data_IF_704571359791
#
_entry.id   IF_704571359791
#
_cell.length_a   1.000
_cell.length_b   1.000
_cell.length_c   1.000
_cell.angle_alpha   90.00
_cell.angle_beta   90.00
_cell.angle_gamma   90.00
#
_symmetry.space_group_name_H-M   'P 1'
#
loop_
_entity.id
_entity.type
_entity.pdbx_description
1 polymer ?
#
# COMPACT_ATOMS: atom_id res chain seq x y z
N UNK A 1 -56.08 -33.90 -24.67
CA UNK A 1 -55.88 -35.28 -25.45
C UNK A 1 -54.27 -35.11 -25.86
N UNK A 2 -53.71 -34.00 -26.64
CA UNK A 2 -52.36 -33.66 -26.74
C UNK A 2 -51.42 -34.42 -25.58
N UNK A 3 -51.26 -33.90 -24.96
CA UNK A 3 -50.65 -33.57 -23.29
C UNK A 3 -50.43 -35.34 -22.76
N UNK A 4 -51.61 -35.83 -22.82
CA UNK A 4 -51.50 -37.29 -22.64
C UNK A 4 -51.28 -38.50 -23.87
N UNK A 5 -51.30 -37.85 -24.82
CA UNK A 5 -49.96 -38.43 -26.14
C UNK A 5 -48.74 -38.08 -26.45
N UNK A 6 -48.63 -36.79 -25.89
CA UNK A 6 -46.77 -36.52 -25.96
C UNK A 6 -46.46 -37.61 -24.45
N UNK A 7 -47.12 -37.12 -23.43
CA UNK A 7 -46.43 -37.86 -22.43
C UNK A 7 -46.05 -39.22 -22.37
N UNK A 8 -47.49 -40.03 -23.29
CA UNK A 8 -47.20 -41.51 -23.46
C UNK A 8 -45.84 -41.89 -24.96
N UNK A 9 -45.97 -40.65 -26.02
CA UNK A 9 -44.70 -40.81 -26.43
C UNK A 9 -43.60 -40.53 -26.28
N UNK A 10 -43.18 -39.46 -25.17
CA UNK A 10 -42.23 -39.26 -24.12
C UNK A 10 -41.71 -40.74 -23.37
N UNK A 11 -42.72 -41.24 -22.73
CA UNK A 11 -42.71 -42.69 -21.91
C UNK A 11 -42.18 -43.86 -22.76
N UNK A 12 -42.90 -43.58 -24.30
CA UNK A 12 -42.38 -45.08 -24.92
C UNK A 12 -41.37 -44.49 -25.79
N UNK A 13 -41.00 -43.43 -25.83
CA UNK A 13 -39.29 -43.34 -26.90
C UNK A 13 -38.56 -43.68 -25.43
N UNK A 14 -38.40 -43.06 -24.18
CA UNK A 14 -37.39 -43.43 -23.50
C UNK A 14 -37.35 -44.76 -23.70
N UNK A 15 -38.45 -45.70 -23.59
CA UNK A 15 -38.34 -47.32 -23.16
C UNK A 15 -37.79 -47.71 -24.62
N UNK A 16 -38.02 -47.62 -24.96
CA UNK A 16 -37.75 -47.76 -26.52
C UNK A 16 -36.38 -47.28 -27.36
N UNK A 17 -35.89 -46.84 -26.29
CA UNK A 17 -34.47 -46.50 -26.60
C UNK A 17 -33.50 -47.98 -26.50
N UNK A 18 -33.81 -48.45 -25.40
CA UNK A 18 -32.93 -50.39 -25.40
C UNK A 18 -33.62 -50.56 -26.69
N UNK A 19 -32.62 -50.99 -27.66
CA UNK A 19 -32.60 -51.91 -28.77
C UNK A 19 -33.35 -53.45 -28.26
N UNK A 20 -33.24 -53.62 -27.73
CA UNK A 20 -33.84 -55.24 -26.95
C UNK A 20 -35.67 -55.11 -27.05
N UNK A 21 -36.04 -53.83 -26.53
CA UNK A 21 -37.76 -53.88 -26.86
C UNK A 21 -38.59 -53.79 -28.02
N UNK A 22 -38.32 -52.95 -28.86
CA UNK A 22 -38.42 -52.83 -30.24
C UNK A 22 -38.01 -54.39 -30.99
N UNK A 23 -37.04 -54.72 -30.75
CA UNK A 23 -36.37 -56.07 -31.37
C UNK A 23 -37.38 -57.03 -30.81
N UNK A 24 -37.50 -57.37 -29.54
CA UNK A 24 -38.33 -57.97 -28.89
C UNK A 24 -39.98 -57.81 -29.07
N UNK A 25 -40.65 -56.81 -29.52
CA UNK A 25 -41.85 -56.66 -30.03
C UNK A 25 -42.10 -57.12 -31.04
N UNK A 26 -40.88 -56.76 -32.35
CA UNK A 26 -41.03 -57.20 -33.55
C UNK A 26 -40.87 -58.74 -33.57
N UNK A 27 -40.12 -59.31 -33.04
CA UNK A 27 -40.15 -60.87 -32.59
C UNK A 27 -41.07 -61.41 -31.95
N UNK A 28 -41.86 -60.76 -31.55
CA UNK A 28 -43.04 -61.46 -30.52
C UNK A 28 -44.35 -61.06 -31.71
N UNK A 29 -44.40 -60.32 -32.36
CA UNK A 29 -45.52 -60.07 -33.06
C UNK A 29 -45.34 -61.37 -34.46
N UNK A 30 -44.10 -61.59 -34.74
CA UNK A 30 -43.89 -63.01 -35.39
C UNK A 30 -44.42 -63.82 -35.27
N UNK A 31 -43.18 -64.27 -33.85
CA UNK A 31 -43.87 -65.82 -33.03
C UNK A 31 -45.09 -65.87 -32.82
N UNK A 32 -45.65 -64.71 -32.24
CA UNK A 32 -47.36 -64.94 -32.03
C UNK A 32 -48.05 -64.39 -32.94
N UNK A 33 -48.02 -65.03 -34.60
CA UNK A 33 -48.30 -64.59 -35.32
C UNK A 33 -49.93 -64.82 -35.29
N UNK A 34 -50.60 -65.75 -34.89
CA UNK A 34 -51.86 -66.24 -34.76
C UNK A 34 -52.73 -65.43 -33.74
N UNK A 35 -51.77 -64.50 -33.06
CA UNK A 35 -52.87 -63.25 -32.00
C UNK A 35 -52.68 -62.16 -32.84
N UNK A 36 -51.79 -61.78 -33.67
CA UNK A 36 -51.61 -60.46 -34.28
C UNK A 36 -52.17 -60.73 -35.66
N UNK A 37 -52.39 -61.83 -36.15
CA UNK A 37 -53.58 -61.44 -37.76
C UNK A 37 -54.92 -61.77 -36.82
N UNK A 38 -55.33 -62.24 -35.84
CA UNK A 38 -56.68 -62.10 -35.15
C UNK A 38 -56.94 -60.92 -34.70
N UNK A 39 -55.99 -60.28 -34.58
CA UNK A 39 -56.06 -58.71 -33.49
C UNK A 39 -55.94 -57.91 -34.72
N UNK A 40 -55.78 -57.89 -36.21
CA UNK A 40 -55.96 -57.43 -37.29
C UNK A 40 -56.97 -57.95 -38.59
N UNK A 41 -57.68 -58.35 -38.06
CA UNK A 41 -58.77 -59.14 -38.85
C UNK A 41 -60.27 -58.02 -38.29
N UNK A 42 -60.83 -58.11 -38.60
CA UNK A 42 -62.32 -57.55 -38.86
C UNK A 42 -63.36 -58.29 -38.19
N UNK A 43 -62.99 -58.97 -36.65
CA UNK A 43 -64.03 -59.58 -35.83
C UNK A 43 -64.35 -58.89 -34.55
N UNK A 44 -65.49 -59.19 -34.79
CA UNK A 44 -66.14 -58.43 -33.25
C UNK A 44 -65.36 -58.83 -32.00
N UNK A 45 -64.77 -57.94 -31.42
CA UNK A 45 -63.97 -57.31 -30.12
C UNK A 45 -64.44 -58.84 -29.00
N UNK A 46 -65.96 -59.13 -29.02
CA UNK A 46 -66.20 -60.21 -27.91
C UNK A 46 -65.27 -61.60 -28.64
N UNK A 47 -65.08 -61.77 -30.17
CA UNK A 47 -64.69 -62.66 -30.53
C UNK A 47 -63.41 -62.72 -30.76
N UNK A 48 -62.85 -61.57 -30.73
CA UNK A 48 -61.21 -61.36 -30.48
C UNK A 48 -61.04 -61.79 -28.70
N UNK A 49 -61.79 -61.35 -28.26
CA UNK A 49 -61.23 -61.40 -26.48
C UNK A 49 -61.25 -63.34 -26.35
N UNK A 50 -62.37 -63.68 -26.86
CA UNK A 50 -62.91 -65.33 -26.71
C UNK A 50 -61.62 -65.78 -27.54
N UNK A 51 -61.33 -65.86 -28.96
CA UNK A 51 -59.83 -66.37 -29.26
C UNK A 51 -58.57 -66.28 -28.30
N UNK A 52 -58.61 -65.09 -27.87
CA UNK A 52 -57.27 -65.05 -26.95
C UNK A 52 -57.42 -65.83 -25.77
N UNK A 53 -58.45 -66.09 -25.38
CA UNK A 53 -58.50 -66.66 -24.01
C UNK A 53 -57.96 -68.30 -24.28
N UNK A 54 -59.21 -68.64 -25.13
CA UNK A 54 -58.97 -70.64 -25.27
C UNK A 54 -57.81 -70.32 -26.23
N UNK A 55 -56.55 -69.73 -26.87
CA UNK A 55 -55.60 -70.15 -27.12
C UNK A 55 -54.30 -70.04 -25.81
N UNK A 56 -54.70 -68.92 -25.18
CA UNK A 56 -54.13 -68.60 -23.77
C UNK A 56 -54.36 -69.66 -23.08
N UNK A 57 -55.32 -70.39 -23.12
CA UNK A 57 -55.18 -71.78 -22.21
C UNK A 57 -55.45 -73.31 -22.63
N UNK A 58 -54.92 -73.29 -23.56
CA UNK A 58 -54.96 -74.54 -24.34
C UNK A 58 -53.99 -75.86 -24.04
N UNK A 59 -52.48 -75.03 -23.44
CA UNK A 59 -51.34 -75.65 -23.25
C UNK A 59 -50.98 -74.88 -22.53
N UNK A 60 -50.00 -76.32 -21.13
CA UNK A 60 -48.98 -75.85 -20.20
C UNK A 60 -48.25 -74.75 -20.41
N UNK A 61 -47.48 -75.48 -22.15
CA UNK A 61 -46.19 -74.54 -22.29
C UNK A 61 -46.77 -73.53 -23.65
N UNK A 62 -47.79 -72.91 -23.28
CA UNK A 62 -47.69 -71.68 -23.98
C UNK A 62 -47.18 -70.98 -24.06
N UNK A 63 -46.92 -70.44 -22.59
CA UNK A 63 -46.07 -69.20 -22.02
C UNK A 63 -44.58 -69.11 -22.12
N UNK A 64 -44.02 -70.74 -22.12
CA UNK A 64 -42.52 -70.59 -22.48
C UNK A 64 -42.53 -70.86 -23.80
N UNK A 65 -43.26 -70.66 -25.15
CA UNK A 65 -42.87 -70.74 -26.63
C UNK A 65 -43.24 -69.18 -27.10
N UNK A 66 -44.01 -68.69 -25.77
CA UNK A 66 -45.01 -67.22 -26.98
C UNK A 66 -43.53 -66.38 -26.22
N UNK A 67 -43.14 -66.62 -25.42
CA UNK A 67 -42.32 -65.25 -24.54
C UNK A 67 -40.99 -65.72 -24.16
N UNK A 68 -40.35 -67.28 -24.25
CA UNK A 68 -38.98 -66.88 -24.11
C UNK A 68 -38.36 -67.14 -26.03
N UNK A 69 -39.36 -67.56 -26.98
CA UNK A 69 -38.59 -67.61 -28.51
C UNK A 69 -38.56 -66.22 -29.37
N UNK A 70 -39.47 -65.35 -28.77
CA UNK A 70 -39.17 -64.26 -29.26
C UNK A 70 -38.01 -63.41 -28.46
N UNK A 71 -38.21 -63.60 -26.95
CA UNK A 71 -36.66 -63.00 -25.96
C UNK A 71 -35.56 -63.94 -26.42
N UNK A 72 -35.12 -64.88 -26.94
CA UNK A 72 -33.88 -65.06 -27.40
C UNK A 72 -33.59 -64.97 -29.08
N UNK A 73 -35.18 -64.52 -29.70
CA UNK A 73 -34.59 -64.28 -31.32
C UNK A 73 -34.46 -62.28 -31.37
N UNK A 74 -34.99 -62.08 -30.40
CA UNK A 74 -34.28 -60.95 -29.73
C UNK A 74 -33.09 -60.06 -29.12
N UNK A 75 -32.82 -61.37 -28.23
CA UNK A 75 -31.32 -61.54 -28.01
C UNK A 75 -30.52 -61.32 -29.17
N UNK A 76 -30.78 -62.58 -29.71
CA UNK A 76 -29.82 -62.89 -30.76
C UNK A 76 -29.62 -61.85 -31.53
N UNK A 77 -30.21 -61.24 -32.05
CA UNK A 77 -30.75 -60.15 -32.89
C UNK A 77 -29.70 -58.95 -32.49
N UNK A 78 -30.31 -58.32 -31.00
CA UNK A 78 -29.29 -57.51 -30.27
C UNK A 78 -27.78 -57.47 -30.23
N UNK A 79 -27.24 -58.95 -29.94
CA UNK A 79 -26.25 -59.52 -29.87
C UNK A 79 -25.33 -59.69 -30.76
N UNK A 80 -26.34 -60.20 -32.18
CA UNK A 80 -25.15 -60.96 -33.08
C UNK A 80 -25.51 -59.65 -33.84
N UNK A 81 -26.24 -58.97 -34.12
CA UNK A 81 -26.31 -57.41 -35.30
C UNK A 81 -25.00 -56.39 -34.93
N UNK A 82 -24.48 -56.15 -33.88
CA UNK A 82 -23.24 -55.34 -33.82
C UNK A 82 -22.00 -56.31 -34.33
N UNK A 83 -21.87 -57.84 -34.30
CA UNK A 83 -20.59 -58.16 -34.59
C UNK A 83 -20.96 -58.81 -36.07
N UNK A 84 -22.09 -58.57 -36.60
CA UNK A 84 -22.27 -58.45 -38.20
C UNK A 84 -21.79 -57.39 -39.18
N UNK A 85 -22.76 -55.98 -38.38
CA UNK A 85 -22.28 -54.92 -38.72
C UNK A 85 -20.76 -54.29 -38.43
N UNK A 86 -20.28 -54.41 -37.59
CA UNK A 86 -18.76 -54.54 -37.79
C UNK A 86 -17.85 -54.61 -38.80
N UNK A 87 -18.27 -55.92 -38.94
CA UNK A 87 -17.21 -56.72 -40.47
C UNK A 87 -17.64 -55.93 -41.92
N UNK A 88 -18.70 -55.07 -41.64
CA UNK A 88 -19.27 -54.87 -42.74
C UNK A 88 -18.77 -53.68 -42.76
N UNK A 89 -18.90 -52.63 -41.84
CA UNK A 89 -18.39 -51.07 -41.98
C UNK A 89 -16.44 -51.08 -42.17
N UNK A 90 -16.20 -52.59 -41.81
CA UNK A 90 -14.70 -52.30 -42.03
C UNK A 90 -14.52 -52.57 -43.88
N UNK A 91 -15.27 -53.94 -43.98
CA UNK A 91 -15.14 -54.33 -45.36
C UNK A 91 -15.95 -53.01 -46.67
N UNK A 92 -16.99 -51.85 -46.02
CA UNK A 92 -16.91 -51.04 -46.92
C UNK A 92 -16.23 -49.73 -46.59
N UNK A 93 -15.25 -49.92 -45.94
CA UNK A 93 -14.56 -48.94 -45.43
C UNK A 93 -12.82 -49.24 -46.69
N UNK A 94 -12.81 -50.34 -46.53
CA UNK A 94 -11.46 -51.21 -47.04
C UNK A 94 -12.01 -50.34 -48.36
N UNK A 95 -13.07 -50.83 -49.17
CA UNK A 95 -13.47 -51.06 -50.32
C UNK A 95 -13.34 -49.19 -51.14
N UNK A 96 -13.86 -48.37 -49.95
CA UNK A 96 -13.65 -46.74 -50.37
C UNK A 96 -12.40 -46.57 -50.57
N UNK A 97 -11.29 -47.02 -49.62
CA UNK A 97 -9.94 -46.66 -49.21
C UNK A 97 -9.64 -47.19 -50.90
N UNK A 98 -9.83 -48.36 -51.21
CA UNK A 98 -9.43 -48.98 -52.19
C UNK A 98 -9.78 -48.35 -53.64
N UNK A 99 -10.91 -47.35 -54.08
CA UNK A 99 -11.57 -47.00 -54.93
C UNK A 99 -11.47 -45.39 -54.77
N UNK A 100 -10.32 -44.69 -53.64
CA UNK A 100 -9.79 -43.63 -53.50
C UNK A 100 -8.44 -43.61 -54.05
N UNK A 101 -7.66 -44.53 -53.53
CA UNK A 101 -6.18 -44.91 -53.87
C UNK A 101 -6.45 -45.45 -55.46
N UNK A 102 -7.44 -46.33 -56.46
CA UNK A 102 -7.47 -46.12 -57.80
C UNK A 102 -7.73 -44.57 -58.32
N UNK A 103 -7.92 -43.95 -57.76
CA UNK A 103 -8.85 -42.87 -58.30
C UNK A 103 -7.45 -41.75 -57.99
N UNK A 104 -6.74 -41.43 -57.11
CA UNK A 104 -5.62 -41.01 -56.90
C UNK A 104 -4.56 -41.65 -58.19
N UNK A 105 -4.37 -42.91 -58.25
CA UNK A 105 -3.34 -43.06 -58.96
C UNK A 105 -3.67 -43.12 -60.76
N UNK A 106 -5.17 -43.02 -61.09
CA UNK A 106 -5.18 -42.14 -62.42
C UNK A 106 -5.27 -40.81 -62.19
N UNK A 107 -5.18 -39.97 -61.71
CA UNK A 107 -5.69 -38.84 -61.13
C UNK A 107 -4.01 -38.86 -61.17
N UNK A 108 -3.22 -38.84 -60.68
CA UNK A 108 -1.45 -38.87 -60.76
C UNK A 108 -1.22 -39.24 -61.97
N UNK A 109 -1.98 -40.30 -62.85
CA UNK A 109 -1.25 -40.68 -64.32
C UNK A 109 -2.20 -39.63 -65.22
N UNK A 110 -3.03 -38.60 -65.01
CA UNK A 110 -3.24 -37.55 -65.89
C UNK A 110 -2.46 -36.70 -65.95
N UNK A 111 -2.41 -36.11 -66.87
CA UNK A 111 -1.64 -34.78 -66.65
C UNK A 111 -2.26 -33.72 -66.55
N UNK A 112 -2.55 -32.65 -65.46
CA UNK A 112 -3.30 -31.27 -65.31
C UNK A 112 -3.66 -30.87 -67.03
N UNK A 113 -4.54 -30.73 -66.66
CA UNK A 113 -5.22 -29.52 -67.73
C UNK A 113 -4.79 -28.36 -67.89
N UNK A 114 -3.57 -27.41 -68.80
CA UNK A 114 -3.15 -26.10 -69.20
C UNK A 114 -4.17 -25.23 -68.51
N UNK A 115 -6.00 -25.35 -68.32
CA UNK A 115 -6.79 -24.32 -66.92
C UNK A 115 -6.38 -24.87 -65.80
N UNK A 116 -6.19 -26.04 -65.28
CA UNK A 116 -6.20 -26.51 -64.06
C UNK A 116 -4.87 -26.02 -63.36
N UNK A 117 -3.69 -26.12 -64.34
CA UNK A 117 -2.29 -25.69 -64.18
C UNK A 117 -2.49 -24.16 -63.80
N UNK A 118 -3.08 -23.42 -64.45
CA UNK A 118 -3.45 -22.39 -64.52
C UNK A 118 -3.81 -21.42 -63.37
N UNK A 119 -4.60 -22.11 -62.79
CA UNK A 119 -5.76 -21.92 -61.52
C UNK A 119 -4.92 -22.28 -60.66
N UNK A 120 -4.00 -23.39 -60.28
CA UNK A 120 -3.25 -23.81 -59.91
C UNK A 120 -2.62 -22.90 -59.42
N UNK A 121 -1.48 -22.14 -59.98
CA UNK A 121 -0.53 -21.36 -60.28
C UNK A 121 -1.30 -19.74 -59.87
N UNK A 122 -2.29 -19.60 -59.96
CA UNK A 122 -3.08 -18.31 -59.52
C UNK A 122 -3.25 -18.48 -58.45
N UNK A 123 -3.84 -19.63 -57.49
CA UNK A 123 -3.90 -19.72 -56.13
C UNK A 123 -2.62 -19.74 -55.42
N UNK A 124 -1.39 -20.44 -56.08
CA UNK A 124 -0.28 -20.27 -55.29
C UNK A 124 0.42 -18.65 -55.37
N UNK A 125 -0.06 -17.69 -56.31
CA UNK A 125 0.20 -16.56 -56.31
C UNK A 125 -0.50 -15.88 -55.56
N UNK A 126 -1.95 -15.96 -55.44
CA UNK A 126 -2.62 -14.82 -54.26
C UNK A 126 -2.36 -15.79 -53.10
N UNK A 127 -1.44 -17.04 -52.39
CA UNK A 127 -1.73 -16.98 -51.45
C UNK A 127 0.26 -16.54 -50.79
N UNK A 128 1.12 -16.98 -52.16
CA UNK A 128 2.06 -16.23 -51.71
C UNK A 128 2.22 -14.18 -51.24
N UNK A 129 1.37 -13.90 -51.95
CA UNK A 129 1.22 -12.49 -52.00
C UNK A 129 0.63 -12.12 -50.63
N UNK A 130 -0.62 -12.83 -50.05
CA UNK A 130 -0.87 -12.64 -49.10
C UNK A 130 -0.39 -12.78 -48.26
N UNK A 131 0.87 -13.93 -48.11
CA UNK A 131 1.83 -13.98 -47.01
C UNK A 131 2.93 -13.23 -46.76
N UNK A 132 3.12 -12.34 -48.16
CA UNK A 132 4.35 -11.66 -47.94
C UNK A 132 3.65 -10.33 -47.84
N UNK A 133 2.61 -9.79 -47.87
CA UNK A 133 1.69 -8.85 -47.17
C UNK A 133 1.42 -8.69 -45.67
N UNK A 134 1.16 -10.22 -45.14
CA UNK A 134 1.03 -10.75 -43.87
C UNK A 134 2.70 -10.21 -43.23
N UNK A 135 3.57 -10.49 -43.83
CA UNK A 135 4.94 -10.75 -43.56
C UNK A 135 5.10 -9.23 -43.18
N UNK A 136 5.03 -8.27 -44.31
CA UNK A 136 5.35 -6.45 -44.32
C UNK A 136 4.86 -6.25 -42.87
N UNK A 137 3.39 -6.96 -42.82
CA UNK A 137 2.43 -5.99 -41.63
C UNK A 137 3.05 -6.40 -40.30
N UNK A 138 3.81 -7.60 -40.31
CA UNK A 138 3.89 -8.08 -38.89
C UNK A 138 5.32 -7.29 -38.94
N UNK A 139 6.37 -7.32 -39.71
CA UNK A 139 7.48 -6.38 -39.95
C UNK A 139 7.41 -5.01 -39.10
N UNK A 140 6.33 -4.14 -39.99
CA UNK A 140 6.15 -2.86 -39.79
C UNK A 140 5.79 -3.02 -37.92
N UNK A 141 4.79 -4.17 -37.69
CA UNK A 141 4.58 -3.83 -35.94
C UNK A 141 5.46 -3.60 -35.15
N UNK A 142 6.79 -5.04 -35.52
CA UNK A 142 7.75 -5.42 -34.43
C UNK A 142 8.75 -4.40 -35.29
N UNK A 143 8.96 -3.38 -35.99
CA UNK A 143 9.80 -2.27 -35.81
C UNK A 143 8.80 -0.81 -34.89
N UNK A 144 7.86 -0.59 -35.20
CA UNK A 144 6.86 -0.24 -34.50
C UNK A 144 7.07 0.12 -32.58
N UNK A 145 6.93 -1.94 -32.34
CA UNK A 145 7.16 -2.16 -31.08
C UNK A 145 8.34 -2.07 -30.63
N UNK A 146 9.29 -2.01 -31.54
CA UNK A 146 10.82 -1.79 -30.83
C UNK A 146 11.32 -0.85 -30.66
N UNK A 147 10.64 0.43 -31.46
CA UNK A 147 10.99 2.08 -31.73
C UNK A 147 10.56 2.52 -29.95
N UNK A 148 8.94 1.89 -29.84
CA UNK A 148 8.20 2.49 -28.78
C UNK A 148 9.11 1.96 -26.95
N UNK A 149 9.42 0.79 -27.61
CA UNK A 149 10.43 0.19 -26.09
C UNK A 149 11.70 1.35 -26.27
N UNK A 150 12.65 1.29 -27.03
CA UNK A 150 13.83 2.49 -27.45
C UNK A 150 13.34 3.56 -26.54
N UNK A 151 12.14 4.09 -26.72
CA UNK A 151 11.50 5.65 -26.41
C UNK A 151 11.33 5.31 -24.83
N UNK A 152 10.36 4.11 -24.13
CA UNK A 152 10.21 4.14 -23.01
C UNK A 152 11.75 3.48 -22.06
N UNK A 153 12.64 3.20 -22.75
CA UNK A 153 14.21 3.15 -22.20
C UNK A 153 14.69 4.31 -22.12
N UNK A 154 14.83 5.02 -23.11
CA UNK A 154 14.84 5.74 -22.36
C UNK A 154 14.42 6.86 -21.88
N UNK A 155 13.09 7.56 -21.39
CA UNK A 155 11.88 7.95 -20.41
C UNK A 155 12.32 7.13 -18.75
N UNK A 156 12.59 5.57 -18.68
CA UNK A 156 13.22 5.07 -17.83
C UNK A 156 14.70 5.67 -17.32
N UNK A 157 15.25 5.65 -18.08
CA UNK A 157 16.84 6.31 -17.65
C UNK A 157 16.59 7.46 -17.57
N UNK A 158 15.89 8.69 -18.03
CA UNK A 158 15.63 10.08 -17.32
C UNK A 158 14.84 10.29 -16.13
N UNK A 159 13.94 9.50 -15.79
CA UNK A 159 13.37 8.91 -14.67
C UNK A 159 14.29 8.32 -13.34
N UNK A 160 15.32 7.65 -13.76
CA UNK A 160 15.99 7.03 -12.99
C UNK A 160 17.02 7.85 -12.64
N UNK A 161 17.63 8.90 -13.58
CA UNK A 161 18.76 9.76 -13.25
C UNK A 161 17.84 11.12 -12.23
N UNK A 162 16.77 11.19 -12.73
CA UNK A 162 16.05 12.28 -11.97
C UNK A 162 15.53 12.08 -10.58
N UNK A 163 15.53 10.92 -10.45
CA UNK A 163 15.15 10.06 -8.53
C UNK A 163 16.72 10.12 -8.06
N UNK A 164 17.81 9.48 -8.86
CA UNK A 164 19.22 9.91 -7.88
C UNK A 164 19.38 11.19 -7.71
N UNK A 165 18.71 12.16 -8.56
CA UNK A 165 19.19 13.75 -7.99
C UNK A 165 18.16 13.97 -7.08
N UNK A 166 17.22 13.57 -6.52
CA UNK A 166 16.18 14.23 -5.45
C UNK A 166 16.79 13.24 -4.45
N UNK A 167 17.24 12.03 -4.65
CA UNK A 167 17.60 11.46 -3.28
C UNK A 167 18.95 12.13 -2.36
N UNK A 168 19.93 12.46 -3.62
CA UNK A 168 20.71 13.44 -3.29
C UNK A 168 20.77 14.62 -2.87
N UNK A 169 19.55 15.23 -3.28
CA UNK A 169 19.36 16.32 -2.99
C UNK A 169 18.47 16.30 -1.03
N UNK A 170 17.57 15.48 -0.98
CA UNK A 170 17.13 14.92 0.18
C UNK A 170 17.96 14.73 1.26
N UNK A 171 19.31 13.96 0.84
CA UNK A 171 20.42 13.55 1.80
C UNK A 171 21.43 14.92 2.14
N UNK A 172 21.45 15.86 1.17
CA UNK A 172 21.72 17.17 1.52
C UNK A 172 21.08 18.15 2.83
N UNK A 173 19.39 18.08 2.45
CA UNK A 173 18.66 18.75 3.38
C UNK A 173 18.45 17.97 4.19
N UNK A 174 18.78 16.70 4.67
CA UNK A 174 18.49 16.03 6.18
C UNK A 174 19.95 16.38 6.91
N UNK A 175 21.19 16.70 6.12
CA UNK A 175 22.27 17.01 6.69
C UNK A 175 22.40 18.31 7.44
N UNK A 176 21.71 19.18 6.34
CA UNK A 176 21.63 20.64 6.99
C UNK A 176 20.90 20.61 8.24
N UNK A 177 19.30 20.22 8.13
CA UNK A 177 18.55 20.27 9.26
C UNK A 177 19.24 19.48 10.46
N UNK A 178 19.73 18.70 10.61
CA UNK A 178 20.86 17.76 11.26
C UNK A 178 21.77 18.76 11.96
N UNK A 179 22.31 20.06 10.82
CA UNK A 179 23.34 20.77 11.57
C UNK A 179 22.98 21.85 12.21
N UNK A 180 21.63 22.28 11.32
CA UNK A 180 20.61 23.59 12.29
C UNK A 180 20.19 23.42 13.53
N UNK A 181 19.57 21.94 13.45
CA UNK A 181 18.97 21.25 15.11
C UNK A 181 20.18 21.60 16.06
N UNK A 182 21.50 20.89 15.79
CA UNK A 182 22.87 21.35 16.50
C UNK A 182 23.15 22.78 16.97
N UNK A 183 23.04 23.28 16.12
CA UNK A 183 22.60 24.82 16.16
C UNK A 183 21.70 25.42 17.26
N UNK A 184 20.53 25.16 17.09
CA UNK A 184 19.50 25.52 17.50
C UNK A 184 19.73 24.58 19.55
N UNK A 185 20.42 23.54 19.39
CA UNK A 185 20.62 23.14 20.60
C UNK A 185 21.76 24.14 21.57
N UNK A 186 22.61 24.44 21.04
CA UNK A 186 23.56 25.16 21.36
C UNK A 186 23.45 26.74 21.80
N UNK A 187 22.26 26.72 20.74
CA UNK A 187 21.88 28.43 21.25
C UNK A 187 20.86 28.47 22.53
N UNK A 188 19.77 27.45 22.60
CA UNK A 188 19.33 27.09 23.56
C UNK A 188 20.19 26.85 25.42
N UNK A 189 20.83 26.42 24.99
CA UNK A 189 22.02 26.12 26.56
C UNK A 189 22.82 27.29 26.30
N UNK A 190 23.27 28.66 25.44
CA UNK A 190 23.54 29.71 25.70
C UNK A 190 22.78 30.89 26.10
N UNK A 191 21.44 30.71 25.96
CA UNK A 191 20.48 31.22 25.99
C UNK A 191 20.74 31.11 27.74
N UNK A 192 20.08 29.71 28.12
CA UNK A 192 20.28 29.07 29.69
C UNK A 192 21.41 29.88 30.59
N UNK A 193 22.36 29.23 30.03
CA UNK A 193 23.49 30.21 30.44
C UNK A 193 23.64 31.98 31.11
N UNK A 194 22.93 32.14 29.91
CA UNK A 194 22.94 34.12 29.77
C UNK A 194 21.85 34.14 30.82
N UNK A 195 20.85 33.64 30.92
CA UNK A 195 19.51 33.85 32.11
C UNK A 195 20.26 33.68 32.97
N UNK A 196 20.77 32.52 33.42
CA UNK A 196 21.82 31.98 35.19
C UNK A 196 22.68 33.37 35.59
N UNK A 197 23.55 33.79 34.41
CA UNK A 197 24.22 34.92 34.45
C UNK A 197 23.95 36.03 34.66
N UNK A 198 22.32 37.06 34.09
CA UNK A 198 21.47 37.36 34.13
C UNK A 198 21.27 37.39 35.03
N UNK A 199 20.61 36.55 36.17
CA UNK A 199 19.93 36.38 37.52
C UNK A 199 20.89 36.70 38.63
N UNK A 200 22.24 36.02 38.60
CA UNK A 200 23.01 36.78 39.32
C UNK A 200 23.75 37.57 39.45
N UNK A 201 23.91 38.53 38.47
CA UNK A 201 23.99 39.88 38.08
C UNK A 201 23.11 40.73 38.86
N UNK A 202 21.73 40.30 38.73
CA UNK A 202 20.38 41.05 39.45
C UNK A 202 20.84 40.84 40.80
N UNK A 203 21.14 39.91 41.25
CA UNK A 203 21.32 39.66 42.72
C UNK A 203 22.37 40.30 43.74
N UNK A 204 23.51 39.96 42.63
CA UNK A 204 24.61 41.50 43.15
C UNK A 204 24.24 42.81 43.12
N UNK A 205 23.35 42.79 41.80
CA UNK A 205 23.43 44.73 41.83
C UNK A 205 22.05 44.97 43.33
N UNK A 206 21.42 44.22 43.67
CA UNK A 206 20.61 44.21 45.15
C UNK A 206 21.35 44.47 46.16
N UNK A 207 22.22 43.49 46.17
CA UNK A 207 23.40 43.71 47.16
C UNK A 207 24.12 44.95 47.55
N UNK A 208 24.52 45.56 46.12
CA UNK A 208 25.38 46.35 46.39
C UNK A 208 24.23 47.44 46.61
N UNK A 209 23.24 47.50 46.30
CA UNK A 209 22.06 48.81 46.29
C UNK A 209 21.79 48.71 48.21
N UNK A 210 22.11 47.43 48.85
CA UNK A 210 21.47 47.04 49.77
C UNK A 210 22.93 47.33 50.90
N UNK A 211 24.05 47.51 50.75
CA UNK A 211 25.04 48.06 51.30
C UNK A 211 25.68 49.84 51.08
N UNK A 212 25.15 50.39 49.70
CA UNK A 212 25.14 51.68 49.35
C UNK A 212 23.94 52.25 50.59
N UNK A 213 23.25 51.91 50.57
CA UNK A 213 21.94 52.32 51.40
C UNK A 213 22.67 52.57 53.18
N UNK A 214 23.38 50.98 53.51
CA UNK A 214 23.56 51.05 54.81
C UNK A 214 24.80 51.79 54.72
N UNK A 215 26.07 51.98 53.95
CA UNK A 215 26.73 53.30 53.96
C UNK A 215 26.34 54.12 54.00
N UNK A 216 25.61 54.83 53.48
CA UNK A 216 24.84 55.80 53.40
C UNK A 216 24.03 56.35 54.76
N UNK A 217 23.72 55.53 55.48
CA UNK A 217 23.35 56.06 56.70
C UNK A 217 24.02 55.91 57.88
N UNK A 218 25.67 54.84 57.57
CA UNK A 218 27.00 55.41 58.46
C UNK A 218 27.50 56.71 58.45
N UNK A 219 27.28 57.18 57.11
CA UNK A 219 28.03 58.21 56.75
C UNK A 219 26.98 59.56 57.90
N UNK A 220 25.87 59.72 57.15
CA UNK A 220 24.92 59.98 57.97
C UNK A 220 25.00 60.50 59.72
N UNK A 221 25.20 59.33 60.12
CA UNK A 221 25.33 58.88 61.79
C UNK A 221 27.14 59.33 61.95
N UNK A 222 27.54 59.40 61.38
CA UNK A 222 29.29 60.19 61.46
C UNK A 222 29.20 61.75 61.70
N UNK A 223 28.46 62.15 60.45
CA UNK A 223 28.47 63.58 60.02
C UNK A 223 27.33 64.20 61.52
N UNK A 224 26.50 63.72 62.53
CA UNK A 224 26.39 63.97 63.04
C UNK A 224 26.78 63.48 64.52
N UNK A 225 28.21 62.78 64.21
CA UNK A 225 28.78 62.71 65.69
C UNK A 225 30.01 63.75 65.45
N UNK A 226 30.36 64.10 64.37
CA UNK A 226 30.88 65.04 64.10
C UNK A 226 30.68 66.86 64.43
N UNK A 227 29.18 66.62 63.97
CA UNK A 227 28.45 68.09 64.73
C UNK A 227 28.72 68.26 66.36
N UNK A 228 27.98 66.95 66.69
CA UNK A 228 28.47 66.95 68.73
C UNK A 228 29.81 67.05 69.01
N UNK A 229 30.71 66.85 68.39
CA UNK A 229 31.69 67.24 68.81
C UNK A 229 32.35 68.02 68.41
N UNK A 230 32.18 68.92 67.24
CA UNK A 230 32.46 70.34 67.09
C UNK A 230 31.47 71.17 68.04
N UNK A 231 30.74 71.16 68.73
CA UNK A 231 29.43 71.48 69.21
C UNK A 231 30.62 71.54 71.31
N UNK A 232 31.14 70.56 71.23
CA UNK A 232 31.76 70.24 72.27
C UNK A 232 33.06 70.93 72.29
N UNK A 233 33.87 70.90 71.19
CA UNK A 233 35.12 71.47 71.37
C UNK A 233 35.01 73.20 71.28
N UNK A 234 33.63 73.46 70.71
CA UNK A 234 33.72 74.64 70.72
C UNK A 234 32.92 75.52 72.15
N UNK A 235 32.35 74.66 72.84
CA UNK A 235 32.21 74.92 74.80
C UNK A 235 33.48 74.41 75.56
N UNK A 236 34.32 73.61 75.24
CA UNK A 236 35.50 73.63 75.78
C UNK A 236 36.20 74.87 75.53
N UNK A 237 36.25 75.09 74.31
CA UNK A 237 37.04 76.64 74.05
C UNK A 237 36.69 77.77 74.49
N UNK A 238 35.25 77.98 74.44
CA UNK A 238 34.75 79.24 75.61
C UNK A 238 35.10 78.98 76.97
N UNK A 239 35.27 77.58 77.54
CA UNK A 239 35.62 77.71 79.14
C UNK A 239 37.25 77.85 79.45
N UNK A 240 38.37 77.45 78.11
CA UNK A 240 39.53 77.48 78.23
C UNK A 240 39.93 78.73 78.42
N UNK A 241 39.20 79.54 77.22
CA UNK A 241 38.90 81.13 77.30
C UNK A 241 38.62 81.75 78.28
N UNK A 242 37.97 81.57 79.23
CA UNK A 242 37.02 82.00 80.42
C UNK A 242 38.35 81.70 81.67
N UNK A 243 38.33 80.52 81.60
CA UNK A 243 40.11 79.85 82.15
C UNK A 243 40.75 80.93 82.29
N UNK A 244 41.49 81.20 81.34
CA UNK A 244 42.54 81.86 80.65
C UNK A 244 42.31 83.57 81.22
N UNK A 245 41.02 83.87 81.01
CA UNK A 245 40.88 85.24 81.53
C UNK A 245 40.60 85.31 82.47
N UNK A 246 40.48 84.26 83.55
CA UNK A 246 40.43 84.25 85.03
C UNK A 246 41.47 84.41 85.44
N UNK A 247 42.58 83.57 84.75
CA UNK A 247 43.75 83.64 84.90
C UNK A 247 44.70 84.70 84.80
N UNK A 248 44.41 85.37 83.54
CA UNK A 248 44.83 86.75 83.26
C UNK A 248 44.69 88.05 84.37
N UNK A 249 43.29 87.91 85.10
CA UNK A 249 43.10 88.83 85.83
C UNK A 249 43.36 88.38 87.24
N UNK A 250 43.57 86.54 87.60
CA UNK A 250 44.61 86.62 89.09
C UNK A 250 46.00 86.85 88.82
N UNK A 251 46.77 86.88 87.69
CA UNK A 251 47.75 86.83 87.59
C UNK A 251 47.84 88.75 87.82
N UNK A 252 46.92 89.59 87.06
CA UNK A 252 47.13 91.26 87.37
C UNK A 252 46.91 91.32 88.50
N UNK A 253 45.99 90.45 89.57
CA UNK A 253 45.92 90.78 90.92
C UNK A 253 46.95 90.62 91.63
N UNK A 254 47.47 89.48 91.61
CA UNK A 254 48.90 89.06 92.06
C UNK A 254 50.02 90.40 91.48
N UNK A 255 50.03 90.54 90.53
CA UNK A 255 50.78 92.19 90.02
C UNK A 255 49.85 92.86 91.25
N UNK A 256 49.24 93.93 91.13
CA UNK A 256 48.27 94.77 91.68
C UNK A 256 48.82 94.31 93.49
N UNK A 257 48.83 92.92 94.22
CA UNK A 257 49.28 92.52 95.49
C UNK A 257 50.68 92.42 96.24
N UNK A 258 51.47 93.39 94.87
CA UNK A 258 53.27 92.84 95.48
C UNK A 258 53.11 94.73 94.93
N UNK A 259 53.83 95.50 96.16
CA UNK A 259 53.49 96.98 96.27
C UNK A 259 55.25 97.53 95.17
N UNK A 260 54.41 98.55 94.94
CA UNK A 260 54.93 100.22 94.79
C UNK A 260 56.26 100.12 95.72
N UNK A 261 57.30 100.78 95.35
CA UNK A 261 58.35 101.44 93.61
C UNK A 261 59.66 101.44 93.28
N UNK A 262 60.11 100.74 92.58
CA UNK A 262 61.24 101.43 91.62
C UNK A 262 61.81 100.87 90.78
N UNK A 263 61.82 102.15 89.56
CA UNK A 263 62.97 101.93 88.33
C UNK A 263 62.85 101.30 87.54
N UNK A 264 62.86 102.82 86.74
CA UNK A 264 63.23 102.66 85.15
C UNK A 264 63.76 101.64 84.20
N UNK A 265 62.88 102.02 83.44
CA UNK A 265 63.03 101.67 81.23
C UNK A 265 63.00 100.15 80.98
N UNK A 266 62.73 100.12 80.05
CA UNK A 266 63.03 100.13 78.85
C UNK A 266 64.09 99.24 77.86
N UNK A 267 64.35 98.86 77.15
CA UNK A 267 63.43 98.07 75.90
C UNK A 267 64.01 97.50 74.97
N UNK A 268 64.11 96.12 74.08
CA UNK A 268 64.20 95.82 73.02
C UNK A 268 63.90 94.52 72.45
N UNK A 269 63.67 94.33 71.24
CA UNK A 269 63.58 93.29 70.52
C UNK A 269 63.04 92.06 70.61
N UNK A 270 62.45 90.79 70.24
CA UNK A 270 62.48 91.31 68.41
C UNK A 270 61.52 89.58 68.32
N UNK A 271 61.12 89.65 66.72
CA UNK A 271 60.57 89.10 66.02
C UNK A 271 61.35 87.68 66.28
N UNK A 272 60.96 86.40 65.95
CA UNK A 272 60.62 85.91 64.58
C UNK A 272 59.56 84.83 64.44
N UNK A 273 58.75 84.57 63.28
CA UNK A 273 58.97 84.00 62.07
C UNK A 273 58.63 82.14 62.24
N UNK A 274 57.44 81.56 62.16
CA UNK A 274 57.53 80.00 60.73
C UNK A 274 57.44 78.97 62.06
N UNK A 275 56.79 78.15 61.37
CA UNK A 275 56.27 77.63 60.13
C UNK A 275 55.34 76.18 60.10
N UNK A 276 54.82 76.13 59.18
CA UNK A 276 54.19 74.66 59.01
C UNK A 276 54.05 73.49 59.51
N UNK A 277 52.90 72.55 59.45
CA UNK A 277 52.47 71.95 58.21
C UNK A 277 50.78 71.79 58.45
#
# INVERSE_FOLDING_TARGET
>A
MNDLIESFKSYASEKLSNPLIPAFLVSWLIFNYPITLNLLTDTSAADKIEFIKNYLHTDDGFFYQSLTYPLLAALFYVFAYPGITGEIIVYLNWIKKLSTNRRLKHERNTLLTPDQVSKLKAQYRAETRSLEEEIERLQSKLNAAKSEQADLNLHLTDLGKKISTLESNNDSLEKDINSKNNDIRELIETNKTLNLTLNAMHETCEQAEAQIKTLKTQVIEKELEIDKLKKSLKEKNRETASKTNQLSKRFKSAQLSREIPGGISSSRLHLPQNKED
#
